data_IF_439476641198
#
_entry.id   IF_439476641198
#
_cell.length_a   1.000
_cell.length_b   1.000
_cell.length_c   1.000
_cell.angle_alpha   90.00
_cell.angle_beta   90.00
_cell.angle_gamma   90.00
#
_symmetry.space_group_name_H-M   'P 1'
#
loop_
_entity.id
_entity.type
_entity.pdbx_description
1 polymer ?
#
# COMPACT_ATOMS: atom_id res chain seq x y z
N UNK A 1 -12.75 18.01 13.29
CA UNK A 1 -13.12 16.83 13.25
C UNK A 1 -12.56 15.99 12.65
N UNK A 2 -13.32 14.98 13.08
CA UNK A 2 -12.71 13.48 12.92
C UNK A 2 -12.12 12.84 12.02
N UNK A 3 -11.19 12.52 11.60
CA UNK A 3 -10.21 12.11 10.39
C UNK A 3 -11.15 11.08 9.78
N UNK A 4 -11.08 11.28 8.34
CA UNK A 4 -11.91 10.03 7.72
C UNK A 4 -11.24 8.53 7.55
N UNK A 5 -11.57 7.83 7.66
CA UNK A 5 -10.65 6.28 7.33
C UNK A 5 -11.05 5.88 5.97
N UNK A 6 -9.91 5.45 5.73
CA UNK A 6 -9.62 4.13 4.46
C UNK A 6 -10.38 3.10 4.91
N UNK A 7 -11.10 2.32 4.21
CA UNK A 7 -11.82 0.87 4.36
C UNK A 7 -10.51 0.08 4.08
N UNK A 8 -10.60 -1.22 4.83
CA UNK A 8 -9.45 -2.26 4.34
C UNK A 8 -10.32 -2.75 2.79
N UNK A 9 -9.27 -3.01 2.31
CA UNK A 9 -9.28 -3.46 0.97
C UNK A 9 -8.32 -4.46 0.16
N UNK A 10 -8.63 -5.33 -0.20
CA UNK A 10 -8.04 -6.28 -0.87
C UNK A 10 -6.49 -6.58 -0.24
N UNK A 11 -6.53 -7.02 0.87
CA UNK A 11 -5.20 -7.14 1.43
C UNK A 11 -4.69 -6.11 2.33
N UNK A 12 -5.11 -4.56 2.53
CA UNK A 12 -4.94 -3.62 2.89
C UNK A 12 -5.75 -3.46 4.22
N UNK A 13 -5.13 -3.48 5.28
CA UNK A 13 -5.85 -2.62 6.56
C UNK A 13 -6.61 -1.53 6.42
N UNK A 14 -7.39 -1.08 7.48
CA UNK A 14 -8.05 0.37 7.35
C UNK A 14 -6.76 1.25 8.21
N UNK A 15 -6.95 2.41 7.83
CA UNK A 15 -5.89 3.78 7.89
C UNK A 15 -6.74 4.72 8.08
N UNK A 16 -6.09 5.84 8.84
CA UNK A 16 -6.70 7.02 8.48
C UNK A 16 -6.07 8.08 7.78
N UNK A 17 -6.90 8.97 7.19
CA UNK A 17 -6.27 9.95 6.02
C UNK A 17 -4.97 10.50 6.32
N UNK A 18 -4.37 10.63 5.54
CA UNK A 18 -2.39 11.07 5.74
C UNK A 18 -1.45 9.43 5.90
N UNK A 19 -2.00 8.70 6.50
CA UNK A 19 -1.63 7.56 6.81
C UNK A 19 -0.45 6.52 5.39
N UNK A 20 0.45 6.33 5.17
CA UNK A 20 1.23 5.34 4.55
C UNK A 20 1.19 4.18 4.90
N UNK A 21 0.57 3.28 4.46
CA UNK A 21 0.21 1.77 4.60
C UNK A 21 1.56 0.66 3.63
N UNK A 22 2.37 0.11 4.31
CA UNK A 22 2.98 -0.87 3.12
C UNK A 22 3.25 -2.08 3.77
N UNK A 23 3.28 -3.13 2.46
CA UNK A 23 2.89 -4.28 2.38
C UNK A 23 4.12 -4.94 1.88
N UNK A 24 4.53 -6.31 2.00
CA UNK A 24 5.58 -6.63 1.79
C UNK A 24 5.12 -7.10 0.16
N UNK A 25 5.70 -7.25 -0.96
CA UNK A 25 5.59 -7.90 -1.65
C UNK A 25 5.15 -9.26 -2.15
N UNK A 26 5.01 -9.82 -2.82
CA UNK A 26 4.73 -11.29 -2.96
C UNK A 26 6.30 -12.11 -3.48
N UNK A 27 5.83 -13.38 -2.76
CA UNK A 27 7.32 -13.97 -2.60
C UNK A 27 7.24 -13.81 -4.17
N UNK A 28 8.50 -14.36 -4.20
CA UNK A 28 9.78 -14.36 -5.44
C UNK A 28 9.76 -12.65 -5.97
N UNK A 29 9.77 -11.47 -5.00
CA UNK A 29 10.10 -10.42 -5.36
C UNK A 29 10.48 -9.52 -4.43
N UNK A 30 11.18 -8.44 -4.68
CA UNK A 30 11.79 -7.75 -3.43
C UNK A 30 11.09 -6.43 -3.37
N UNK A 31 11.17 -5.75 -2.08
CA UNK A 31 10.71 -4.28 -2.09
C UNK A 31 9.35 -4.69 -1.46
N UNK A 32 8.38 -3.09 -1.68
CA UNK A 32 6.96 -3.66 -0.69
C UNK A 32 6.18 -2.56 -1.88
N UNK A 33 5.13 -2.72 -1.17
CA UNK A 33 3.72 -1.70 -2.07
C UNK A 33 3.31 -0.81 -0.72
N UNK A 34 3.16 0.54 -0.97
CA UNK A 34 2.87 1.30 -0.15
C UNK A 34 1.60 2.42 -1.18
N UNK A 35 1.04 2.53 -0.27
CA UNK A 35 -0.48 3.10 -0.47
C UNK A 35 -0.50 4.19 0.34
N UNK A 36 -0.43 5.36 -0.31
CA UNK A 36 -1.77 6.52 0.93
C UNK A 36 -3.09 6.57 0.80
N UNK A 37 -3.56 6.70 2.33
CA UNK A 37 -4.48 6.59 2.67
C UNK A 37 -4.91 8.61 2.35
N UNK A 38 -5.52 8.83 1.16
CA UNK A 38 -5.84 10.21 0.93
C UNK A 38 -6.98 10.69 1.96
N UNK A 39 -7.23 12.35 1.91
CA UNK A 39 -7.76 13.32 2.78
C UNK A 39 -9.17 12.55 2.05
N UNK A 40 -10.24 12.52 2.89
CA UNK A 40 -11.75 12.22 2.56
C UNK A 40 -11.92 10.52 2.20
N UNK A 41 -11.11 9.87 2.80
CA UNK A 41 -11.17 7.94 3.24
C UNK A 41 -10.89 7.58 1.62
N UNK A 42 -10.25 7.99 0.95
CA UNK A 42 -9.84 7.13 -0.68
C UNK A 42 -8.80 6.80 -0.26
N UNK A 43 -8.11 5.98 -1.11
CA UNK A 43 -7.02 4.74 -1.30
C UNK A 43 -6.68 5.62 -2.31
N UNK A 44 -4.99 6.11 -2.61
CA UNK A 44 -4.78 6.44 -3.49
C UNK A 44 -3.90 5.35 -4.50
N UNK A 45 -3.65 5.77 -5.31
CA UNK A 45 -3.17 4.89 -6.66
C UNK A 45 -1.71 3.71 -5.19
N UNK A 46 -1.69 2.97 -5.44
CA UNK A 46 -0.44 2.16 -5.24
C UNK A 46 0.44 2.14 -5.92
N UNK A 47 1.99 2.00 -4.96
CA UNK A 47 3.22 2.70 -5.19
C UNK A 47 3.89 1.05 -5.25
N UNK A 48 3.79 0.51 -6.34
CA UNK A 48 4.50 -0.59 -6.67
C UNK A 48 5.76 -0.70 -6.88
N UNK A 49 6.70 -1.29 -5.59
CA UNK A 49 8.31 -0.74 -5.79
C UNK A 49 8.79 -2.25 -5.94
N UNK A 50 8.20 -3.39 -6.38
CA UNK A 50 8.19 -4.57 -6.25
C UNK A 50 9.28 -4.86 -7.02
N UNK A 51 10.52 -5.09 -6.95
CA UNK A 51 11.52 -6.15 -7.96
C UNK A 51 11.15 -7.19 -8.47
N UNK A 52 11.52 -7.27 -9.32
CA UNK A 52 11.31 -8.80 -10.32
C UNK A 52 12.41 -9.58 -9.42
N UNK A 53 12.02 -10.99 -9.14
CA UNK A 53 12.76 -11.87 -8.72
C UNK A 53 14.27 -11.91 -9.38
N UNK A 54 15.33 -11.97 -8.74
CA UNK A 54 16.77 -12.23 -9.70
C UNK A 54 16.64 -13.22 -9.92
N UNK A 55 16.58 -12.97 -11.78
CA UNK A 55 17.02 -14.37 -12.68
C UNK A 55 18.55 -13.93 -12.91
N UNK A 56 18.97 -15.37 -12.66
CA UNK A 56 20.42 -14.81 -12.78
C UNK A 56 20.53 -14.65 -14.48
N UNK A 57 21.09 -13.91 -15.16
CA UNK A 57 21.37 -13.59 -16.46
C UNK A 57 20.63 -12.43 -16.89
#
# INVERSE_FOLDING_TARGET
>A
MPKQVCQADQGWSAAYEGDVISLPCPAGYHGQISRLCMLGGHWAEAEDECGKRWTCG
#
